data_IF_279895838999
#
_entry.id   IF_279895838999
#
_cell.length_a   1.000
_cell.length_b   1.000
_cell.length_c   1.000
_cell.angle_alpha   90.00
_cell.angle_beta   90.00
_cell.angle_gamma   90.00
#
_symmetry.space_group_name_H-M   'P 1'
#
loop_
_entity.id
_entity.type
_entity.pdbx_description
1 polymer ?
#
# COMPACT_ATOMS: atom_id res chain seq x y z
N UNK A 1 -62.06 -30.61 5.39
CA UNK A 1 -62.16 -29.18 5.28
C UNK A 1 -61.09 -28.81 5.70
N UNK A 2 -59.94 -27.71 5.20
CA UNK A 2 -59.16 -27.00 5.28
C UNK A 2 -58.75 -26.98 7.04
N UNK A 3 -57.19 -26.53 7.69
CA UNK A 3 -56.16 -25.61 6.66
C UNK A 3 -54.53 -26.35 7.42
N UNK A 4 -53.70 -26.41 6.68
CA UNK A 4 -52.35 -25.43 7.02
C UNK A 4 -51.51 -26.26 8.74
N UNK A 5 -50.27 -25.71 8.84
CA UNK A 5 -49.59 -25.52 7.98
C UNK A 5 -47.94 -25.45 9.29
N UNK A 6 -46.10 -25.29 8.47
CA UNK A 6 -45.36 -25.13 9.32
C UNK A 6 -45.02 -26.11 10.22
N UNK A 7 -43.58 -27.00 10.70
CA UNK A 7 -42.93 -27.56 9.76
C UNK A 7 -41.72 -26.19 10.58
N UNK A 8 -40.50 -27.09 11.08
CA UNK A 8 -39.09 -26.40 11.23
C UNK A 8 -38.21 -28.13 11.22
N UNK A 9 -37.23 -27.64 10.39
CA UNK A 9 -36.16 -28.44 10.81
C UNK A 9 -35.34 -27.82 11.18
N UNK A 10 -34.54 -28.34 11.77
CA UNK A 10 -33.36 -27.73 12.70
C UNK A 10 -32.24 -28.56 12.52
N UNK A 11 -31.47 -28.70 11.36
CA UNK A 11 -29.83 -29.00 11.17
C UNK A 11 -29.17 -28.26 11.97
N UNK A 12 -28.27 -28.55 13.36
CA UNK A 12 -27.24 -27.91 13.20
C UNK A 12 -26.01 -28.48 12.44
N UNK A 13 -25.49 -27.40 11.57
CA UNK A 13 -24.18 -27.66 11.05
C UNK A 13 -23.46 -26.43 11.40
N UNK A 14 -22.44 -26.81 12.14
CA UNK A 14 -21.13 -25.73 11.47
C UNK A 14 -21.42 -24.22 12.58
N UNK A 15 -20.51 -23.33 13.11
CA UNK A 15 -19.27 -23.18 12.28
C UNK A 15 -18.11 -23.23 13.51
N UNK A 16 -16.76 -23.55 12.88
CA UNK A 16 -15.64 -23.38 13.90
C UNK A 16 -15.08 -21.94 13.51
N UNK A 17 -15.32 -20.96 14.52
CA UNK A 17 -14.61 -19.34 14.36
C UNK A 17 -13.24 -19.53 14.90
N UNK A 18 -12.22 -19.52 14.25
CA UNK A 18 -11.06 -19.35 14.74
C UNK A 18 -11.33 -17.83 14.26
N UNK A 19 -11.65 -16.89 15.21
CA UNK A 19 -11.53 -15.34 14.95
C UNK A 19 -10.20 -15.40 15.26
N UNK A 20 -9.53 -14.66 14.42
CA UNK A 20 -7.84 -14.62 13.89
C UNK A 20 -7.85 -13.24 14.27
N UNK A 21 -7.06 -13.12 15.63
CA UNK A 21 -6.82 -11.94 16.15
C UNK A 21 -6.02 -11.10 15.46
N UNK A 22 -6.79 -9.71 14.63
CA UNK A 22 -6.43 -8.81 14.30
C UNK A 22 -5.38 -8.09 14.72
N UNK A 23 -3.69 -8.45 14.15
CA UNK A 23 -2.77 -7.80 14.98
C UNK A 23 -2.57 -6.18 14.64
N UNK A 24 -3.09 -4.98 15.47
CA UNK A 24 -3.04 -3.32 15.41
C UNK A 24 -1.66 -3.32 14.60
N UNK A 25 -0.22 -4.20 14.68
CA UNK A 25 0.78 -3.59 14.43
C UNK A 25 2.06 -3.08 13.39
N UNK A 26 0.74 -2.63 12.43
CA UNK A 26 1.12 -1.51 11.70
C UNK A 26 1.09 -0.33 12.44
N UNK A 27 0.52 -0.10 13.69
CA UNK A 27 0.79 1.17 14.93
C UNK A 27 2.26 0.92 15.66
N UNK A 28 2.87 0.16 15.60
CA UNK A 28 4.14 0.25 15.73
C UNK A 28 5.15 0.55 14.72
N UNK A 29 4.67 0.38 13.43
CA UNK A 29 5.59 0.27 12.27
C UNK A 29 5.66 1.94 11.96
N UNK A 30 7.25 2.89 11.97
CA UNK A 30 7.06 4.14 11.98
C UNK A 30 7.03 4.66 10.27
N UNK A 31 6.96 3.34 9.45
CA UNK A 31 7.28 3.55 8.13
C UNK A 31 5.55 3.72 7.67
N UNK A 32 4.50 3.44 8.40
CA UNK A 32 3.21 3.07 8.21
C UNK A 32 2.62 4.45 8.99
N UNK A 33 3.38 5.03 10.56
CA UNK A 33 2.77 5.54 10.94
C UNK A 33 3.16 7.02 11.29
N UNK A 34 4.17 7.30 10.90
CA UNK A 34 4.62 8.40 11.03
C UNK A 34 4.30 9.30 9.15
N UNK A 35 3.91 10.71 9.59
CA UNK A 35 4.06 11.37 8.00
C UNK A 35 5.20 11.84 7.62
N UNK A 36 5.40 11.76 6.57
CA UNK A 36 6.56 11.75 6.20
C UNK A 36 6.83 11.14 4.09
N UNK A 37 8.08 11.02 4.02
CA UNK A 37 8.86 10.30 2.90
C UNK A 37 10.00 9.17 3.69
N UNK A 38 9.93 8.17 4.03
CA UNK A 38 9.90 7.18 4.14
C UNK A 38 10.88 5.81 2.83
N UNK A 39 12.35 5.86 3.37
CA UNK A 39 13.21 4.51 2.15
C UNK A 39 13.47 3.45 3.33
N UNK A 40 13.04 2.43 2.74
CA UNK A 40 13.91 0.97 3.08
C UNK A 40 14.53 0.54 2.34
N UNK A 41 15.80 0.30 2.58
CA UNK A 41 16.77 -0.37 2.04
C UNK A 41 17.35 -1.70 2.20
N UNK A 42 18.48 -1.90 1.55
CA UNK A 42 19.48 -2.90 1.55
C UNK A 42 18.25 -4.67 2.02
N UNK A 43 17.46 -4.26 1.05
CA UNK A 43 16.00 -5.76 1.31
C UNK A 43 15.31 -5.70 2.86
N UNK A 44 15.27 -4.65 3.44
CA UNK A 44 14.36 -4.62 4.56
C UNK A 44 15.81 -3.89 5.60
N UNK A 45 17.21 -4.43 5.27
CA UNK A 45 17.86 -3.85 6.86
C UNK A 45 18.06 -2.55 7.36
N UNK A 46 17.80 -1.28 6.05
CA UNK A 46 17.73 -0.12 6.47
C UNK A 46 16.27 0.32 6.31
N UNK A 47 16.20 1.04 7.05
CA UNK A 47 15.47 2.38 7.49
C UNK A 47 15.32 3.48 8.24
N UNK A 48 15.01 4.92 6.96
CA UNK A 48 15.37 5.95 7.39
C UNK A 48 14.03 6.66 6.90
N UNK A 49 13.74 7.87 7.89
CA UNK A 49 12.88 9.17 7.69
C UNK A 49 13.66 9.97 6.50
N UNK A 50 13.23 10.09 5.46
CA UNK A 50 14.06 11.32 4.36
C UNK A 50 13.77 12.56 4.33
N UNK A 51 12.00 12.88 4.63
CA UNK A 51 11.81 14.29 5.28
C UNK A 51 10.38 13.56 5.87
N UNK A 52 10.08 14.64 6.42
CA UNK A 52 8.87 15.32 7.07
C UNK A 52 8.18 15.86 6.39
N UNK A 53 8.34 16.50 5.50
CA UNK A 53 7.50 17.52 4.34
C UNK A 53 6.92 16.60 3.41
N UNK A 54 6.17 16.43 2.89
CA UNK A 54 5.54 15.99 1.60
C UNK A 54 5.25 17.07 0.74
N UNK A 55 5.97 17.39 -0.83
CA UNK A 55 5.79 18.11 -1.53
C UNK A 55 6.62 17.23 -2.88
N UNK A 56 5.93 17.72 -4.11
CA UNK A 56 6.61 17.17 -5.52
C UNK A 56 7.91 17.28 -5.46
N UNK A 57 8.41 18.69 -4.84
CA UNK A 57 9.89 19.37 -4.88
C UNK A 57 10.99 18.23 -3.88
N UNK A 58 10.17 17.81 -2.73
CA UNK A 58 11.01 16.81 -1.86
C UNK A 58 10.94 15.57 -2.63
N UNK A 59 9.37 14.76 -2.87
CA UNK A 59 9.41 13.88 -3.40
C UNK A 59 10.43 13.40 -4.62
N UNK A 60 10.80 14.33 -5.47
CA UNK A 60 11.33 14.84 -6.40
C UNK A 60 12.99 14.82 -6.32
N UNK A 61 13.43 15.60 -5.11
CA UNK A 61 14.38 15.84 -4.72
C UNK A 61 14.80 14.33 -4.06
N UNK A 62 14.42 13.60 -3.23
CA UNK A 62 14.82 11.86 -2.43
C UNK A 62 14.94 11.12 -3.89
N UNK A 63 13.63 10.92 -4.49
CA UNK A 63 13.58 9.62 -5.26
C UNK A 63 14.81 9.68 -6.09
N UNK A 64 15.20 11.03 -6.92
CA UNK A 64 16.02 11.01 -7.71
C UNK A 64 17.28 10.71 -6.65
N UNK A 65 18.01 10.80 -5.87
CA UNK A 65 19.33 10.82 -5.30
C UNK A 65 19.55 9.11 -4.77
N UNK A 66 18.61 8.02 -5.36
CA UNK A 66 18.25 6.71 -5.24
C UNK A 66 19.36 6.18 -6.32
N UNK A 67 20.04 5.12 -6.48
CA UNK A 67 20.55 4.03 -7.57
C UNK A 67 19.77 3.13 -7.46
N UNK A 68 18.78 3.32 -8.66
CA UNK A 68 17.32 2.01 -8.30
C UNK A 68 18.16 0.98 -9.65
N UNK A 69 19.23 1.24 -9.73
CA UNK A 69 19.75 0.48 -11.13
C UNK A 69 20.72 -0.74 -10.15
N UNK A 70 21.08 -0.55 -9.20
CA UNK A 70 22.16 -1.42 -8.71
C UNK A 70 21.32 -1.76 -7.01
N UNK A 71 20.36 -1.05 -6.88
CA UNK A 71 19.93 -1.76 -4.96
C UNK A 71 18.47 -1.43 -5.74
N UNK A 72 18.10 -2.42 -4.84
CA UNK A 72 16.26 -2.50 -4.28
C UNK A 72 16.05 -1.47 -3.12
N UNK A 73 14.92 -0.44 -3.23
CA UNK A 73 14.18 0.04 -2.12
C UNK A 73 12.92 -0.06 -1.93
N UNK A 74 12.17 0.22 -1.06
CA UNK A 74 10.78 1.11 -1.24
C UNK A 74 11.30 2.41 -0.48
N UNK A 75 10.45 2.99 -1.91
CA UNK A 75 10.20 4.20 -0.78
C UNK A 75 8.67 4.88 -0.74
N UNK A 76 8.41 4.76 0.19
CA UNK A 76 6.97 4.77 1.00
C UNK A 76 6.30 6.68 1.42
N UNK A 77 5.59 7.40 0.69
CA UNK A 77 4.78 8.34 1.43
C UNK A 77 3.77 7.99 2.33
N UNK A 78 4.16 8.73 3.60
CA UNK A 78 2.81 8.52 4.47
C UNK A 78 2.20 9.88 4.55
N UNK A 79 0.94 10.35 3.92
CA UNK A 79 -0.11 11.13 3.84
C UNK A 79 -0.63 10.99 5.68
N UNK A 80 -0.93 10.08 5.70
CA UNK A 80 -1.14 10.15 7.20
C UNK A 80 -1.02 8.51 8.07
N UNK A 81 -1.40 8.72 9.31
CA UNK A 81 -0.57 7.20 9.82
C UNK A 81 -1.80 6.06 9.35
N UNK A 82 -1.11 5.00 8.60
CA UNK A 82 -1.95 4.04 8.07
C UNK A 82 -2.61 3.92 6.86
N UNK A 83 -1.95 5.25 6.12
CA UNK A 83 -2.67 5.34 4.60
C UNK A 83 -1.31 6.04 3.99
N UNK A 84 -0.18 5.07 3.04
CA UNK A 84 0.54 5.21 2.22
C UNK A 84 0.42 5.00 0.64
N UNK A 85 1.48 5.48 0.01
CA UNK A 85 1.71 4.96 -1.48
C UNK A 85 3.17 4.49 -0.82
N UNK A 86 3.54 2.81 -1.34
CA UNK A 86 5.04 2.49 -1.55
C UNK A 86 5.20 2.42 -3.31
N UNK A 87 6.42 2.91 -3.22
CA UNK A 87 7.27 2.91 -4.75
C UNK A 87 8.11 1.17 -4.05
N UNK A 88 8.35 0.13 -4.58
CA UNK A 88 9.26 -0.93 -4.87
C UNK A 88 9.95 -1.36 -5.33
N UNK A 89 11.32 -1.86 -5.59
CA UNK A 89 11.92 -2.89 -6.64
C UNK A 89 13.10 -2.65 -6.95
N UNK A 90 13.34 -2.77 -7.74
CA UNK A 90 14.85 -2.39 -8.88
C UNK A 90 14.61 -1.94 -10.49
N UNK A 91 15.36 -1.20 -11.19
CA UNK A 91 15.64 -1.07 -12.35
C UNK A 91 16.69 -1.81 -13.00
N UNK A 92 16.75 -3.10 -12.13
CA UNK A 92 17.96 -3.88 -12.82
C UNK A 92 17.16 -5.10 -13.88
N UNK A 93 15.93 -5.30 -14.33
CA UNK A 93 15.09 -6.36 -14.56
C UNK A 93 15.35 -7.32 -14.52
N UNK A 94 15.73 -7.73 -12.84
CA UNK A 94 15.34 -9.09 -12.10
C UNK A 94 14.56 -8.88 -10.96
N UNK A 95 14.48 -7.17 -10.21
CA UNK A 95 13.85 -7.50 -9.22
C UNK A 95 12.67 -6.18 -9.46
N UNK A 96 11.66 -6.81 -10.40
CA UNK A 96 10.55 -6.09 -10.74
C UNK A 96 10.51 -4.92 -9.92
N UNK A 97 9.57 -3.63 -9.97
CA UNK A 97 9.02 -2.24 -10.02
C UNK A 97 7.59 -2.96 -9.49
N UNK A 98 7.01 -2.09 -8.48
CA UNK A 98 5.84 -2.45 -8.10
C UNK A 98 5.23 -0.81 -7.35
N UNK A 99 4.28 -0.45 -7.35
CA UNK A 99 3.43 0.50 -6.52
C UNK A 99 2.25 0.10 -5.64
N UNK A 100 2.16 0.37 -4.75
CA UNK A 100 1.12 -0.33 -3.63
C UNK A 100 0.84 0.81 -2.76
N UNK A 101 -0.76 1.08 -2.95
CA UNK A 101 -1.75 1.85 -1.88
C UNK A 101 -1.95 0.97 -1.01
N UNK A 102 -1.92 1.58 0.49
CA UNK A 102 -2.21 0.86 1.98
C UNK A 102 -3.34 1.96 2.44
N UNK A 103 -4.74 1.29 2.68
CA UNK A 103 -5.20 2.12 4.01
C UNK A 103 -5.38 1.29 5.16
N UNK A 104 -4.73 1.47 6.12
CA UNK A 104 -5.08 0.14 7.25
C UNK A 104 -6.59 0.47 7.68
N UNK A 105 -7.10 2.17 7.84
CA UNK A 105 -8.31 1.88 8.72
C UNK A 105 -9.53 1.22 7.95
N UNK A 106 -9.39 1.49 6.64
CA UNK A 106 -10.28 0.54 5.77
C UNK A 106 -9.79 -0.75 5.34
N UNK A 107 -8.93 -0.90 5.85
CA UNK A 107 -8.78 -2.45 5.24
C UNK A 107 -8.69 -2.75 4.19
N UNK A 108 -7.93 -1.81 3.42
CA UNK A 108 -7.63 -1.78 1.62
C UNK A 108 -6.21 -1.48 1.38
N UNK A 109 -5.69 -2.38 0.75
CA UNK A 109 -4.73 -2.39 -0.64
C UNK A 109 -5.07 -2.27 -1.52
N UNK A 110 -4.07 -1.75 -2.53
CA UNK A 110 -4.43 -2.01 -3.89
C UNK A 110 -2.60 -2.07 -4.33
N UNK A 111 -2.43 -2.63 -5.31
CA UNK A 111 -1.23 -2.65 -6.57
C UNK A 111 -1.94 -2.51 -7.63
N UNK A 112 -0.67 -1.57 -8.56
CA UNK A 112 -0.55 -1.41 -9.87
C UNK A 112 -0.33 -2.63 -10.74
N UNK A 113 -1.39 -2.74 -11.68
CA UNK A 113 -1.32 -3.74 -12.54
C UNK A 113 -0.24 -3.74 -13.51
N UNK A 114 0.10 -2.48 -13.73
CA UNK A 114 1.31 -2.49 -14.77
C UNK A 114 2.53 -1.62 -13.75
N UNK A 115 3.60 -2.61 -13.78
CA UNK A 115 4.89 -1.87 -13.31
C UNK A 115 5.32 -0.37 -13.96
N UNK A 116 5.85 0.28 -12.97
CA UNK A 116 6.55 1.14 -13.10
C UNK A 116 7.90 1.06 -13.89
N UNK A 117 8.13 1.50 -14.89
CA UNK A 117 9.18 1.39 -15.78
C UNK A 117 10.93 2.50 -15.57
N UNK A 118 10.68 3.41 -15.24
CA UNK A 118 11.25 4.41 -14.64
C UNK A 118 11.50 5.25 -13.67
N UNK A 119 11.90 6.17 -13.20
CA UNK A 119 12.31 7.01 -12.39
C UNK A 119 10.80 7.71 -11.73
N UNK A 120 10.97 8.45 -13.25
CA UNK A 120 9.98 9.44 -13.99
C UNK A 120 8.52 8.94 -13.45
N UNK A 121 8.37 7.75 -13.98
CA UNK A 121 6.79 7.24 -13.22
C UNK A 121 6.44 6.97 -12.61
N UNK A 122 7.45 6.32 -11.89
CA UNK A 122 7.58 5.92 -9.85
C UNK A 122 7.57 7.70 -9.29
N UNK A 123 7.48 8.65 -9.86
CA UNK A 123 8.14 9.95 -9.34
C UNK A 123 6.42 10.38 -9.19
N UNK A 124 6.06 10.60 -10.70
CA UNK A 124 4.61 10.92 -10.97
C UNK A 124 3.80 10.28 -10.46
N UNK A 125 3.86 8.96 -10.07
CA UNK A 125 2.46 8.19 -9.27
C UNK A 125 2.64 8.89 -8.01
N UNK A 126 3.56 8.89 -7.12
CA UNK A 126 3.76 9.35 -5.63
C UNK A 126 3.18 11.19 -5.58
N UNK A 127 3.75 11.60 -7.07
CA UNK A 127 3.22 13.14 -6.79
C UNK A 127 1.32 13.18 -7.22
N UNK A 128 0.96 12.31 -8.11
CA UNK A 128 -0.30 12.29 -8.05
C UNK A 128 -1.33 11.49 -7.15
N UNK A 129 -0.24 10.73 -6.16
CA UNK A 129 -1.20 10.55 -4.77
C UNK A 129 -1.81 11.54 -3.65
N UNK A 130 -0.44 12.26 -3.69
CA UNK A 130 0.15 13.82 -2.90
C UNK A 130 -1.13 14.68 -3.12
N UNK A 131 -1.56 14.63 -4.22
CA UNK A 131 -2.87 15.50 -4.36
C UNK A 131 -4.36 15.01 -3.94
N UNK A 132 -4.27 13.96 -3.28
CA UNK A 132 -5.37 13.71 -2.77
C UNK A 132 -6.77 13.86 -3.76
N UNK A 133 -7.08 13.48 -4.90
CA UNK A 133 -7.88 13.64 -5.64
C UNK A 133 -8.29 12.12 -6.35
N UNK A 134 -7.28 11.06 -5.91
CA UNK A 134 -7.63 9.86 -6.32
C UNK A 134 -7.88 9.75 -7.68
N UNK A 135 -6.75 10.25 -8.15
CA UNK A 135 -7.02 10.18 -10.20
C UNK A 135 -5.98 9.10 -10.57
N UNK A 136 -4.89 9.19 -9.68
CA UNK A 136 -3.75 7.94 -9.35
C UNK A 136 -4.52 6.48 -9.83
N UNK A 137 -5.20 6.20 -8.87
CA UNK A 137 -5.99 4.96 -8.73
C UNK A 137 -6.55 4.31 -10.14
N UNK A 138 -7.32 5.66 -10.92
CA UNK A 138 -7.60 4.85 -12.63
C UNK A 138 -6.57 5.27 -13.57
N UNK A 139 -5.73 6.14 -13.10
CA UNK A 139 -4.54 6.70 -14.09
C UNK A 139 -3.69 5.48 -14.46
N UNK A 140 -3.17 4.78 -13.26
CA UNK A 140 -2.09 3.99 -13.19
C UNK A 140 -2.92 2.51 -13.05
N UNK A 141 -3.58 2.75 -12.92
CA UNK A 141 -4.76 1.13 -13.07
C UNK A 141 -4.25 0.48 -11.71
N UNK A 142 -4.74 1.11 -10.61
CA UNK A 142 -4.68 -0.14 -9.58
C UNK A 142 -5.59 -0.76 -8.90
N UNK A 143 -5.60 -2.27 -8.80
CA UNK A 143 -6.44 -3.52 -8.67
C UNK A 143 -6.09 -3.13 -6.87
N UNK A 144 -7.72 -3.44 -6.59
CA UNK A 144 -8.32 -2.89 -4.99
C UNK A 144 -8.66 -4.28 -4.06
N UNK A 145 -8.11 -4.38 -2.90
CA UNK A 145 -8.43 -5.74 -2.25
C UNK A 145 -8.93 -4.82 -1.08
N UNK A 146 -10.22 -5.19 -0.74
CA UNK A 146 -10.70 -4.88 0.85
C UNK A 146 -10.43 -6.16 1.66
N UNK A 147 -10.41 -6.18 2.98
CA UNK A 147 -10.12 -7.25 4.04
C UNK A 147 -10.99 -7.15 4.77
#
# INVERSE_FOLDING_TARGET
MKKFMFGIFSALFGISANAQIESADWKLDPTETTIGIHLISDYGNGQSLLSKEISNKSIATEINKLDWVSNFYQFIVVLEPGISMEIGGSLNGINGLSAMYRNRHNRINAVINEAPESVLQMQNILEDFILGDDQWKKKYDFDFKAY
#
